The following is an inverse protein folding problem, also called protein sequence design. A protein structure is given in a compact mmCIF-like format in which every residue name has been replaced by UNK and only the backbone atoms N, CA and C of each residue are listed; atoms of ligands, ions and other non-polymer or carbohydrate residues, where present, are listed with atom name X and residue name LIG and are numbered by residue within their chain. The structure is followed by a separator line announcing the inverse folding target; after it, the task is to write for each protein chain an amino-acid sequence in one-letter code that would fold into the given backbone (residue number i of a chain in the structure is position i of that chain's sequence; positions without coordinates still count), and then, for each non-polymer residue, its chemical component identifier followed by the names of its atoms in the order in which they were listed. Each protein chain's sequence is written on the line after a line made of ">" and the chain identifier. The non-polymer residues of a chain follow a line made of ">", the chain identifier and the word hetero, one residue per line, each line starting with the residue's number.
data_IF_765294408293
#
_entry.id   IF_765294408293
#
_cell.length_a   1.000
_cell.length_b   1.000
_cell.length_c   1.000
_cell.angle_alpha   90.00
_cell.angle_beta   90.00
_cell.angle_gamma   90.00
#
_symmetry.space_group_name_H-M   'P 1'
#
loop_
_entity.id
_entity.type
_entity.pdbx_description
1 polymer ?
#
# COMPACT_ATOMS: atom_id res chain seq x y z
N UNK A 1 3.88 -36.99 -24.87
CA UNK A 1 5.36 -36.20 -24.04
C UNK A 1 5.49 -34.79 -23.51
N UNK A 2 5.08 -35.14 -21.60
CA UNK A 2 5.59 -33.87 -21.13
C UNK A 2 5.18 -32.59 -21.88
N UNK A 3 4.59 -31.51 -21.20
CA UNK A 3 4.92 -30.22 -21.65
C UNK A 3 5.12 -29.88 -19.28
N UNK A 4 5.96 -29.54 -19.26
CA UNK A 4 6.60 -29.02 -18.11
C UNK A 4 5.89 -28.03 -17.08
N UNK A 5 4.68 -28.51 -17.13
CA UNK A 5 4.11 -27.88 -16.04
C UNK A 5 4.84 -27.16 -14.77
N UNK A 6 5.86 -26.13 -14.61
CA UNK A 6 6.76 -25.64 -13.28
C UNK A 6 5.13 -24.85 -12.76
N UNK A 7 4.66 -26.08 -11.76
CA UNK A 7 4.16 -24.87 -10.99
C UNK A 7 4.80 -25.00 -9.80
N UNK A 8 5.53 -23.81 -10.23
CA UNK A 8 6.07 -22.83 -9.20
C UNK A 8 4.65 -22.33 -7.99
N UNK A 9 5.07 -23.36 -6.86
CA UNK A 9 3.70 -22.85 -6.10
C UNK A 9 3.55 -21.27 -5.83
N UNK A 10 2.61 -20.60 -6.11
CA UNK A 10 2.39 -19.78 -6.48
C UNK A 10 1.55 -19.26 -4.72
N UNK A 11 3.02 -18.48 -4.29
CA UNK A 11 2.28 -18.60 -2.52
C UNK A 11 0.87 -17.77 -2.27
N UNK A 12 0.30 -18.18 -1.98
CA UNK A 12 -0.65 -17.21 -1.39
C UNK A 12 -0.79 -17.29 -0.05
N UNK A 13 -0.64 -16.09 0.62
CA UNK A 13 -0.77 -16.20 1.96
C UNK A 13 0.36 -14.88 2.42
N UNK A 14 -0.57 -14.03 2.91
CA UNK A 14 0.05 -12.88 3.90
C UNK A 14 0.82 -13.82 5.26
N UNK A 15 1.92 -13.92 5.20
CA UNK A 15 2.64 -14.19 6.54
C UNK A 15 2.34 -13.50 7.90
N UNK A 16 1.97 -13.81 8.34
CA UNK A 16 2.27 -12.96 10.42
C UNK A 16 2.92 -11.72 10.12
N UNK A 17 4.28 -11.77 9.83
CA UNK A 17 5.29 -10.63 9.19
C UNK A 17 4.32 -9.70 8.46
N UNK A 18 4.08 -9.88 7.17
CA UNK A 18 3.39 -9.39 6.70
C UNK A 18 2.39 -8.50 7.06
N UNK A 19 1.68 -9.43 7.77
CA UNK A 19 0.54 -8.39 8.53
C UNK A 19 0.79 -7.53 9.50
N UNK A 20 1.71 -8.20 10.41
CA UNK A 20 2.33 -6.55 11.44
C UNK A 20 2.99 -5.89 10.85
N UNK A 21 3.73 -6.08 9.71
CA UNK A 21 4.43 -4.88 8.95
C UNK A 21 3.06 -4.03 8.20
N UNK A 22 2.22 -4.41 7.85
CA UNK A 22 1.09 -3.68 7.24
C UNK A 22 0.10 -2.79 8.63
N UNK A 23 0.05 -3.41 9.45
CA UNK A 23 -0.74 -2.90 10.70
C UNK A 23 0.32 -1.56 11.28
N UNK A 24 0.96 -2.07 11.11
CA UNK A 24 2.84 -1.21 12.20
C UNK A 24 2.36 0.50 10.56
N UNK A 25 2.78 0.41 9.88
CA UNK A 25 2.11 0.96 8.24
C UNK A 25 1.19 2.07 8.78
N UNK A 26 -0.41 1.29 8.97
CA UNK A 26 -1.14 2.33 9.17
C UNK A 26 -1.24 2.76 10.17
N UNK A 27 -1.17 2.23 11.39
CA UNK A 27 -1.33 2.91 12.71
C UNK A 27 -0.10 4.16 12.33
N UNK A 28 1.18 3.83 12.00
CA UNK A 28 1.52 5.13 11.67
C UNK A 28 1.10 6.44 11.02
N UNK A 29 0.82 5.97 9.90
CA UNK A 29 0.25 6.67 8.98
C UNK A 29 -0.94 7.69 9.54
N UNK A 30 -1.85 6.82 10.02
CA UNK A 30 -3.02 7.67 10.83
C UNK A 30 -2.68 8.84 11.98
N UNK A 31 -1.85 7.77 12.54
CA UNK A 31 -1.06 8.72 13.75
C UNK A 31 -0.52 10.41 13.37
N UNK A 32 0.33 9.77 12.44
CA UNK A 32 0.63 11.18 11.74
C UNK A 32 0.15 12.05 10.71
N UNK A 33 -1.29 11.45 10.36
CA UNK A 33 -2.36 12.03 9.79
C UNK A 33 -3.05 12.80 11.02
N UNK A 34 -3.29 12.30 12.26
CA UNK A 34 -4.13 12.94 13.20
C UNK A 34 -2.99 14.20 13.51
N UNK A 35 -1.89 13.98 13.73
CA UNK A 35 -1.26 15.17 14.45
C UNK A 35 -0.86 16.26 13.18
N UNK A 36 -0.69 15.98 12.17
CA UNK A 36 -1.03 16.65 11.38
C UNK A 36 -2.09 17.83 11.02
N UNK A 37 -3.12 17.29 11.06
CA UNK A 37 -4.64 17.58 11.29
C UNK A 37 -4.84 18.61 12.50
N UNK A 38 -3.89 18.40 13.85
CA UNK A 38 -4.51 18.80 14.64
C UNK A 38 -3.24 20.03 14.46
N UNK A 39 -2.06 19.81 14.07
CA UNK A 39 -1.14 21.24 13.97
C UNK A 39 -1.48 22.27 13.32
N UNK A 40 -2.17 21.48 11.92
CA UNK A 40 -2.84 22.68 11.28
C UNK A 40 -4.34 23.13 11.70
N UNK A 41 -4.61 22.90 12.33
CA UNK A 41 -5.53 23.34 13.32
C UNK A 41 -5.45 24.15 14.57
N UNK A 42 -4.35 24.04 14.69
CA UNK A 42 -3.98 24.95 16.20
C UNK A 42 -2.86 26.32 15.61
N UNK A 43 -2.18 26.07 14.57
CA UNK A 43 -1.16 26.81 13.80
C UNK A 43 -1.96 27.64 12.68
N UNK A 44 -2.54 27.44 12.22
CA UNK A 44 -3.15 27.92 11.09
C UNK A 44 -5.00 28.02 11.51
N UNK A 45 -5.19 28.01 12.53
CA UNK A 45 -6.00 28.71 12.79
C UNK A 45 -7.64 28.20 12.27
N UNK A 46 -7.14 26.86 11.59
CA UNK A 46 -7.73 26.32 10.01
C UNK A 46 -9.33 25.53 11.09
N UNK A 47 -10.56 25.59 10.92
CA UNK A 47 -11.95 25.11 11.26
C UNK A 47 -11.35 23.55 11.20
N UNK A 48 -12.32 22.76 11.82
CA UNK A 48 -12.62 21.59 11.72
C UNK A 48 -12.39 20.70 10.26
N UNK A 49 -11.69 19.79 10.31
CA UNK A 49 -11.80 19.52 8.29
C UNK A 49 -13.44 18.40 8.53
N UNK A 50 -14.25 18.35 7.41
CA UNK A 50 -14.83 17.26 6.81
C UNK A 50 -14.35 15.94 7.30
N UNK A 51 -15.44 14.94 7.77
CA UNK A 51 -15.11 13.31 7.40
C UNK A 51 -14.74 13.19 6.19
N UNK A 52 -15.14 13.38 4.95
CA UNK A 52 -14.82 13.07 3.94
C UNK A 52 -13.34 14.19 3.09
N UNK A 53 -12.83 14.95 4.04
CA UNK A 53 -11.68 15.50 3.65
C UNK A 53 -10.62 14.55 4.37
N UNK A 54 -10.85 14.50 5.52
CA UNK A 54 -9.74 13.47 6.09
C UNK A 54 -9.93 12.10 5.52
N UNK A 55 -10.78 11.72 4.90
CA UNK A 55 -10.81 9.92 4.29
C UNK A 55 -10.06 10.52 3.03
N UNK A 56 -10.34 11.42 2.50
CA UNK A 56 -9.75 11.51 1.21
C UNK A 56 -7.82 11.96 1.75
N UNK A 57 -8.03 12.51 2.46
CA UNK A 57 -6.67 12.95 2.52
C UNK A 57 -5.55 11.69 3.34
N UNK A 58 -6.24 10.52 4.04
CA UNK A 58 -6.23 9.02 4.56
C UNK A 58 -6.05 8.56 3.44
N UNK A 59 -6.73 8.50 2.52
CA UNK A 59 -6.75 7.42 1.54
C UNK A 59 -5.11 7.88 0.02
N UNK A 60 -4.93 9.45 0.60
CA UNK A 60 -4.39 9.64 -0.39
C UNK A 60 -2.58 9.58 0.06
N UNK A 61 -2.83 9.37 1.32
CA UNK A 61 -1.30 9.24 2.78
C UNK A 61 -1.07 7.94 2.26
N UNK A 62 -1.99 6.93 2.23
CA UNK A 62 -1.51 5.76 2.21
C UNK A 62 -1.75 4.86 0.56
N UNK A 63 -2.01 5.63 -0.29
CA UNK A 63 -2.01 5.49 -2.12
C UNK A 63 -0.06 6.37 -2.19
N UNK A 64 0.07 7.00 -1.79
CA UNK A 64 1.91 7.39 -2.10
C UNK A 64 2.01 6.58 -1.07
N UNK A 65 1.88 5.64 0.20
CA UNK A 65 3.07 4.41 0.79
C UNK A 65 3.05 3.31 -0.22
N UNK A 66 1.74 3.01 -1.00
CA UNK A 66 1.41 1.88 -1.26
C UNK A 66 2.46 2.00 -3.34
N UNK A 67 2.16 3.31 -3.63
CA UNK A 67 3.46 3.96 -4.68
C UNK A 67 4.93 3.52 -4.35
N UNK A 68 5.15 4.21 -3.27
CA UNK A 68 6.51 4.29 -2.82
C UNK A 68 7.00 2.81 -2.27
N UNK A 69 5.95 1.95 -1.85
CA UNK A 69 6.81 0.24 -1.75
C UNK A 69 6.64 -0.51 -3.10
N UNK A 70 5.72 0.42 -4.20
CA UNK A 70 6.15 -0.56 -4.97
C UNK A 70 7.36 0.34 -5.90
N UNK A 71 7.44 1.34 -5.86
CA UNK A 71 8.68 1.95 -6.46
C UNK A 71 9.92 0.64 -6.15
N UNK A 72 9.94 0.43 -4.98
CA UNK A 72 11.03 0.12 -4.12
C UNK A 72 10.99 -1.20 -4.06
N UNK A 73 10.58 -1.39 -5.07
CA UNK A 73 10.57 -3.20 -5.93
C UNK A 73 11.66 -3.62 -7.10
N UNK A 74 11.45 -2.37 -7.46
CA UNK A 74 12.60 -1.88 -8.72
C UNK A 74 14.00 -2.24 -8.32
N UNK A 75 14.56 -3.62 -8.29
CA UNK A 75 15.46 -4.06 -8.26
C UNK A 75 16.85 -2.90 -9.38
N UNK A 76 16.44 -2.73 -10.28
CA UNK A 76 17.37 -1.86 -11.15
C UNK A 76 17.83 -0.49 -10.98
N UNK A 77 16.18 -0.13 -9.65
CA UNK A 77 16.35 1.39 -9.56
C UNK A 77 17.13 1.48 -8.06
N UNK A 78 16.85 0.77 -7.24
CA UNK A 78 17.14 0.80 -5.85
C UNK A 78 18.36 -0.33 -5.38
N UNK A 79 19.09 -0.86 -6.57
CA UNK A 79 20.04 -2.17 -5.97
C UNK A 79 20.03 -2.75 -4.82
N UNK A 80 20.31 -2.22 -3.28
CA UNK A 80 20.68 -2.52 -2.01
C UNK A 80 19.67 -2.16 -1.16
N UNK A 81 18.75 -1.59 -1.00
CA UNK A 81 16.94 -1.00 -0.55
C UNK A 81 15.85 -1.66 -1.24
N UNK A 82 16.07 -2.63 -1.96
CA UNK A 82 14.97 -3.12 -2.99
C UNK A 82 13.78 -4.21 -1.69
N UNK A 83 12.63 -3.76 -2.05
CA UNK A 83 11.51 -4.58 -1.32
C UNK A 83 11.42 -5.40 -2.04
N UNK A 84 11.11 -7.03 -1.53
CA UNK A 84 11.04 -8.09 -2.76
C UNK A 84 9.55 -8.07 -3.13
N UNK A 85 8.67 -8.26 -4.01
CA UNK A 85 7.67 -7.91 -4.61
C UNK A 85 6.64 -8.36 -4.15
N UNK A 86 6.97 -10.38 -3.69
CA UNK A 86 6.50 -10.86 -2.69
C UNK A 86 5.60 -10.39 -1.62
N UNK A 87 6.47 -9.42 -0.91
CA UNK A 87 6.09 -8.86 0.27
C UNK A 87 5.44 -7.54 0.12
N UNK A 88 5.54 -6.96 -1.00
CA UNK A 88 4.14 -6.32 -1.27
C UNK A 88 3.31 -6.37 -2.12
N UNK A 89 3.04 -7.52 -2.47
CA UNK A 89 2.20 -8.31 -3.19
C UNK A 89 0.88 -8.53 -1.88
N UNK A 90 2.09 -9.50 -1.00
CA UNK A 90 1.05 -10.17 -0.18
C UNK A 90 1.04 -9.16 1.37
N UNK A 91 1.70 -7.63 1.04
CA UNK A 91 1.35 -6.57 2.47
C UNK A 91 -0.32 -6.33 1.84
N UNK A 92 -0.43 -5.34 0.62
CA UNK A 92 -1.35 -5.00 0.02
C UNK A 92 -2.31 -5.52 -0.24
N UNK A 93 -2.41 -7.21 -0.01
CA UNK A 93 -3.52 -7.98 -0.76
C UNK A 93 -4.52 -7.94 0.19
N UNK A 94 -5.66 -8.15 -0.21
CA UNK A 94 -7.34 -7.88 0.19
C UNK A 94 -7.21 -6.35 0.80
N UNK A 95 -6.44 -5.45 0.01
CA UNK A 95 -6.66 -3.97 0.58
C UNK A 95 -7.06 -3.24 -0.73
N UNK A 96 -6.61 -3.60 -2.27
CA UNK A 96 -7.04 -2.86 -3.26
C UNK A 96 -8.80 -3.15 -3.90
N UNK A 97 -8.89 -2.05 -4.10
CA UNK A 97 -10.34 -2.05 -5.22
C UNK A 97 -9.80 -2.69 -6.77
N UNK A 98 -10.88 -3.57 -6.66
CA UNK A 98 -11.06 -4.36 -7.81
C UNK A 98 -9.61 -5.15 -8.31
N UNK A 99 -9.46 -6.01 -7.38
CA UNK A 99 -8.15 -6.79 -6.93
C UNK A 99 -8.42 -7.98 -7.88
N UNK A 100 -9.48 -8.37 -8.65
CA UNK A 100 -9.85 -9.17 -9.44
C UNK A 100 -9.68 -8.82 -11.17
N UNK A 101 -9.48 -7.66 -11.24
CA UNK A 101 -9.23 -7.08 -12.17
C UNK A 101 -7.76 -6.93 -12.59
N UNK A 102 -6.76 -7.45 -10.99
CA UNK A 102 -5.20 -6.63 -11.54
C UNK A 102 -4.64 -7.93 -11.63
N UNK A 103 -3.34 -7.85 -12.59
CA UNK A 103 -2.68 -8.74 -13.24
C UNK A 103 -1.42 -9.15 -12.00
N UNK A 104 -0.74 -10.68 -11.61
CA UNK A 104 -0.12 -11.21 -10.53
C UNK A 104 0.71 -10.44 -10.15
N UNK A 105 1.48 -9.68 -10.71
CA UNK A 105 2.56 -8.60 -10.69
C UNK A 105 1.87 -7.15 -10.94
N UNK A 106 0.99 -6.40 -10.26
CA UNK A 106 0.30 -5.33 -10.06
C UNK A 106 1.32 -4.71 -9.65
N UNK A 107 2.72 -4.44 -9.25
CA UNK A 107 3.71 -3.67 -8.54
C UNK A 107 3.87 -2.82 -9.87
N UNK A 108 3.40 -3.20 -10.85
CA UNK A 108 4.08 -1.97 -12.42
C UNK A 108 3.28 -1.17 -12.83
N UNK A 109 1.73 -1.55 -12.33
CA UNK A 109 0.56 -0.83 -12.83
C UNK A 109 0.16 0.25 -11.55
N UNK A 110 1.21 1.20 -11.51
CA UNK A 110 1.06 2.21 -10.31
C UNK A 110 0.78 3.59 -10.36
N UNK A 111 -0.44 3.46 -11.54
CA UNK A 111 -1.08 4.18 -11.64
C UNK A 111 -2.82 4.02 -11.79
N UNK A 112 -2.63 2.39 -11.79
CA UNK A 112 -4.17 2.09 -11.69
C UNK A 112 -4.76 1.66 -10.36
N UNK A 113 -3.98 1.78 -9.70
CA UNK A 113 -4.29 1.62 -7.38
C UNK A 113 -5.11 3.05 -6.80
N UNK A 114 -6.85 2.93 -7.26
CA UNK A 114 -7.24 4.08 -7.29
C UNK A 114 -8.56 3.87 -6.38
N UNK A 115 -8.34 3.12 -5.67
CA UNK A 115 -9.20 2.78 -4.19
C UNK A 115 -9.07 1.54 -3.36
N UNK A 116 -8.83 2.59 -1.96
CA UNK A 116 -9.33 1.52 -1.37
C UNK A 116 -10.40 1.14 -0.91
N UNK A 117 -11.39 0.02 -0.37
CA UNK A 117 -12.19 -0.39 -0.01
C UNK A 117 -12.87 1.23 0.97
N UNK A 118 -13.98 1.50 0.45
CA UNK A 118 -15.17 1.78 0.86
C UNK A 118 -16.23 1.64 2.26
#
# INVERSE_FOLDING_TARGET
>A
MLVGLARVPFIWGATKRTEERFRRILISKSAHLIWRLRNERVINERQPYSEKEISQRWLGALNRRLCMDCLLTDKRKYSKKVILKSIVLGMWWNTLENEEALPEDWTKEIGILVGMVK
#
